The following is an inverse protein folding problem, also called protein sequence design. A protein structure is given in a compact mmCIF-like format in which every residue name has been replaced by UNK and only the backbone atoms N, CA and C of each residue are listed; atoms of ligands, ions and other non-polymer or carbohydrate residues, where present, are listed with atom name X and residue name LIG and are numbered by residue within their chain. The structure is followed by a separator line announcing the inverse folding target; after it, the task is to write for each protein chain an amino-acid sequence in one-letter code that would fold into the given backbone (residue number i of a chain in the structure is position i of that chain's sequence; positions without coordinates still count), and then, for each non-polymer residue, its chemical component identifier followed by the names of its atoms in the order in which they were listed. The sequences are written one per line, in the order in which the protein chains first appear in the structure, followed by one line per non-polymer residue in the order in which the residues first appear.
data_IF_335122832713
#
_entry.id   IF_335122832713
#
_cell.length_a   1.000
_cell.length_b   1.000
_cell.length_c   1.000
_cell.angle_alpha   90.00
_cell.angle_beta   90.00
_cell.angle_gamma   90.00
#
_symmetry.space_group_name_H-M   'P 1'
#
loop_
_entity.id
_entity.type
_entity.pdbx_description
1 polymer ?
#
# COMPACT_ATOMS: atom_id res chain seq x y z
N UNK A 1 0.61 -3.22 16.85
CA UNK A 1 1.72 -2.31 16.10
C UNK A 1 1.45 -1.49 14.82
N UNK A 2 0.66 -1.12 14.38
CA UNK A 2 0.40 -1.26 13.26
C UNK A 2 1.05 0.19 12.66
N UNK A 3 2.17 -0.70 12.52
CA UNK A 3 3.76 -0.21 11.74
C UNK A 3 3.78 0.47 10.35
N UNK A 4 2.46 0.68 9.53
CA UNK A 4 2.22 1.14 7.99
C UNK A 4 1.97 2.21 8.36
N UNK A 5 1.33 3.29 9.14
CA UNK A 5 0.95 4.53 9.20
C UNK A 5 1.61 5.29 9.99
N UNK A 6 1.69 6.66 9.09
CA UNK A 6 3.27 7.99 9.18
C UNK A 6 2.92 8.44 10.70
N UNK A 7 1.29 8.58 10.88
CA UNK A 7 1.16 9.61 12.09
C UNK A 7 -0.01 10.53 11.41
N UNK A 8 -0.27 10.85 10.52
CA UNK A 8 -0.64 11.66 9.58
C UNK A 8 -1.66 11.07 8.66
N UNK A 9 -2.08 9.90 9.18
CA UNK A 9 -3.27 8.86 8.06
C UNK A 9 -2.31 8.78 6.86
N UNK A 10 -1.24 9.05 6.43
CA UNK A 10 -0.47 8.27 5.42
C UNK A 10 0.07 6.77 5.27
N UNK A 11 -0.38 6.18 4.54
CA UNK A 11 -0.30 4.58 4.89
C UNK A 11 0.45 4.55 3.53
N UNK A 12 1.92 3.54 3.95
CA UNK A 12 2.78 2.82 3.41
C UNK A 12 2.96 1.30 3.24
N UNK A 13 3.01 0.56 2.07
CA UNK A 13 2.87 -0.87 2.09
C UNK A 13 4.19 -1.16 1.10
N UNK A 14 5.19 -2.07 1.11
CA UNK A 14 5.80 -2.18 -0.02
C UNK A 14 5.92 -3.80 -0.41
N UNK A 15 5.29 -3.69 -1.72
CA UNK A 15 4.77 -4.69 -2.28
C UNK A 15 6.18 -5.56 -2.86
N UNK A 16 6.70 -6.71 -2.29
CA UNK A 16 7.62 -7.67 -2.68
C UNK A 16 7.61 -8.52 -4.12
N UNK A 17 6.95 -7.95 -4.99
CA UNK A 17 6.48 -9.02 -6.11
C UNK A 17 5.85 -8.14 -7.17
N UNK A 18 6.40 -7.18 -8.09
CA UNK A 18 5.71 -5.93 -8.92
C UNK A 18 4.83 -6.93 -9.87
N UNK A 19 5.47 -8.78 -10.09
CA UNK A 19 3.90 -8.72 -11.03
C UNK A 19 2.52 -9.80 -10.53
N UNK A 20 2.22 -9.08 -9.15
CA UNK A 20 1.32 -8.76 -8.57
C UNK A 20 0.50 -8.60 -9.55
N UNK A 21 0.79 -7.27 -10.35
CA UNK A 21 -0.58 -6.42 -11.18
C UNK A 21 -0.74 -7.26 -12.50
N UNK A 22 -1.38 -7.44 -13.25
CA UNK A 22 -1.84 -8.11 -14.53
C UNK A 22 -1.16 -7.26 -15.57
N UNK A 23 -0.94 -6.27 -15.73
CA UNK A 23 -0.12 -5.37 -16.16
C UNK A 23 1.37 -5.66 -16.56
N UNK A 24 1.84 -5.93 -15.69
CA UNK A 24 3.42 -6.48 -16.12
C UNK A 24 3.57 -7.89 -16.41
N UNK A 25 4.21 -7.88 -17.47
CA UNK A 25 4.70 -8.63 -18.36
C UNK A 25 5.76 -9.62 -17.70
N UNK A 26 5.57 -10.79 -16.89
CA UNK A 26 6.96 -11.63 -16.14
C UNK A 26 7.74 -11.93 -17.02
N UNK A 27 7.47 -12.12 -18.80
CA UNK A 27 8.53 -13.07 -19.58
C UNK A 27 9.57 -11.17 -20.11
N UNK A 28 8.83 -10.16 -20.10
CA UNK A 28 9.68 -8.97 -19.87
C UNK A 28 10.54 -8.52 -18.84
N UNK A 29 10.36 -9.19 -17.17
CA UNK A 29 10.98 -8.76 -16.57
C UNK A 29 11.75 -9.67 -16.23
N UNK A 30 13.25 -9.18 -15.91
CA UNK A 30 14.41 -9.85 -15.93
C UNK A 30 14.61 -10.01 -14.72
N UNK A 31 14.31 -8.53 -13.67
CA UNK A 31 14.35 -9.31 -12.27
C UNK A 31 13.37 -8.84 -11.28
N UNK A 32 12.44 -9.75 -10.24
CA UNK A 32 11.62 -9.17 -9.93
C UNK A 32 12.45 -8.11 -8.53
N UNK A 33 11.81 -6.97 -9.06
CA UNK A 33 11.91 -5.74 -8.19
C UNK A 33 10.39 -5.86 -6.93
N UNK A 34 10.95 -4.90 -6.08
CA UNK A 34 9.68 -4.55 -4.84
C UNK A 34 9.29 -3.01 -5.18
N UNK A 35 8.42 -3.07 -5.01
CA UNK A 35 7.44 -1.22 -4.93
C UNK A 35 6.82 -1.00 -3.69
N UNK A 36 7.60 0.28 -3.48
CA UNK A 36 7.03 0.42 -2.09
C UNK A 36 5.60 2.00 -3.11
N UNK A 37 4.69 1.59 -2.07
CA UNK A 37 3.53 2.32 -2.33
C UNK A 37 3.14 2.71 -1.17
N UNK A 38 3.06 4.60 -1.25
CA UNK A 38 2.74 5.36 -0.28
C UNK A 38 1.47 5.93 -0.72
N UNK A 39 0.23 6.03 0.01
CA UNK A 39 -0.90 6.27 -0.47
C UNK A 39 -1.17 7.51 0.83
N UNK A 40 -0.82 8.68 0.20
CA UNK A 40 -1.22 9.84 0.72
C UNK A 40 -2.14 10.29 0.65
N UNK A 41 -3.23 10.48 2.13
CA UNK A 41 -4.71 10.79 2.48
C UNK A 41 -4.90 12.47 2.72
N UNK A 42 -5.94 13.16 2.56
CA UNK A 42 -6.07 14.08 3.12
C UNK A 42 -6.91 14.04 5.60
N UNK A 43 -6.10 12.77 5.20
CA UNK A 43 -6.15 12.44 6.74
C UNK A 43 -5.60 13.65 7.61
N UNK A 44 -5.92 13.97 8.63
CA UNK A 44 -5.12 13.67 9.75
C UNK A 44 -5.06 13.19 10.92
N UNK A 45 -5.15 12.61 11.36
CA UNK A 45 -5.16 11.38 11.93
C UNK A 45 -4.91 10.27 11.20
N UNK A 46 -4.29 8.86 12.30
CA UNK A 46 -3.94 7.63 11.51
C UNK A 46 -5.55 6.86 11.38
N UNK A 47 -6.33 7.16 12.65
CA UNK A 47 -7.61 6.50 12.77
C UNK A 47 -8.57 6.94 11.38
N UNK A 48 -8.44 8.29 10.81
CA UNK A 48 -9.53 8.79 9.78
C UNK A 48 -8.82 8.00 7.77
N UNK A 49 -7.58 8.22 8.25
CA UNK A 49 -6.60 7.50 7.31
C UNK A 49 -7.12 6.37 7.04
N UNK A 50 -7.18 5.69 8.10
CA UNK A 50 -7.69 4.04 8.42
C UNK A 50 -8.41 3.83 8.11
N UNK A 51 -9.68 4.71 8.41
CA UNK A 51 -11.07 4.57 8.13
C UNK A 51 -11.72 4.67 7.00
N UNK A 52 -10.89 5.80 5.53
CA UNK A 52 -11.02 5.81 5.11
C UNK A 52 -10.86 4.07 3.95
N UNK A 53 -9.41 3.77 4.06
CA UNK A 53 -8.92 2.63 3.37
C UNK A 53 -9.53 1.47 4.15
N UNK A 54 -10.70 1.47 4.94
CA UNK A 54 -11.38 0.49 5.38
C UNK A 54 -12.94 0.80 4.46
N UNK A 55 -13.35 1.90 4.53
CA UNK A 55 -14.65 2.19 3.43
C UNK A 55 -14.19 1.58 2.16
N UNK A 56 -12.62 1.69 1.52
CA UNK A 56 -12.52 1.10 -0.08
C UNK A 56 -12.44 0.06 0.35
N UNK A 57 -12.56 -0.80 1.12
CA UNK A 57 -12.57 -2.06 1.46
C UNK A 57 -11.02 -2.51 0.86
N UNK A 58 -9.65 -1.95 0.96
CA UNK A 58 -8.53 -1.86 0.80
C UNK A 58 -8.57 -3.11 2.15
N UNK A 59 -7.20 -4.33 1.92
CA UNK A 59 -6.96 -5.48 2.24
C UNK A 59 -5.92 -5.30 3.07
N UNK A 60 -6.42 -4.44 4.53
CA UNK A 60 -5.29 -4.53 5.37
C UNK A 60 -4.63 -5.90 5.49
N UNK A 61 -3.32 -6.39 5.78
CA UNK A 61 -2.68 -7.04 6.09
C UNK A 61 -3.02 -6.75 7.80
N UNK A 62 -4.05 -7.51 8.43
CA UNK A 62 -3.93 -8.01 9.56
C UNK A 62 -2.55 -8.51 10.47
#
# INVERSE_FOLDING_TARGET
MRKSFDGRGNYSMGVREQIIFPEIDYDKVDRVRGLDITITTTAKNDEEGQALLAAFNFPFRK
#
